data_IF_722161057117
#
_entry.id   IF_722161057117
#
_cell.length_a   1.000
_cell.length_b   1.000
_cell.length_c   1.000
_cell.angle_alpha   90.00
_cell.angle_beta   90.00
_cell.angle_gamma   90.00
#
_symmetry.space_group_name_H-M   'P 1'
#
loop_
_entity.id
_entity.type
_entity.pdbx_description
1 polymer ?
#
# COMPACT_ATOMS: atom_id res chain seq x y z
N UNK A 1 22.79 46.78 -19.60
CA UNK A 1 22.98 45.99 -20.81
C UNK A 1 21.79 45.44 -21.71
N UNK A 2 20.70 46.21 -22.12
CA UNK A 2 20.32 45.29 -23.21
C UNK A 2 20.41 44.52 -24.39
N UNK A 3 19.65 44.01 -24.78
CA UNK A 3 20.42 42.57 -25.54
C UNK A 3 19.21 42.06 -26.07
N UNK A 4 18.90 41.59 -27.71
CA UNK A 4 18.04 40.82 -28.39
C UNK A 4 18.42 39.35 -28.25
N UNK A 5 17.65 38.46 -28.39
CA UNK A 5 17.69 37.17 -28.57
C UNK A 5 16.75 36.70 -30.12
N UNK A 6 17.31 36.22 -30.40
CA UNK A 6 16.29 35.98 -32.09
C UNK A 6 16.23 33.93 -32.31
N UNK A 7 15.39 33.57 -32.00
CA UNK A 7 15.38 31.85 -32.61
C UNK A 7 15.06 31.63 -33.65
N UNK A 8 15.61 30.77 -34.63
CA UNK A 8 15.89 30.66 -36.16
C UNK A 8 15.44 28.92 -36.00
N UNK A 9 14.59 28.61 -36.89
CA UNK A 9 14.55 26.93 -37.69
C UNK A 9 15.76 27.36 -39.19
N UNK A 10 16.22 25.98 -39.23
CA UNK A 10 17.39 26.12 -40.04
C UNK A 10 16.98 26.20 -41.50
N UNK A 11 15.68 26.10 -41.74
CA UNK A 11 15.36 26.27 -42.96
C UNK A 11 15.60 27.93 -43.45
N UNK A 12 15.25 28.80 -42.18
CA UNK A 12 14.96 29.89 -42.04
C UNK A 12 16.46 31.02 -41.74
N UNK A 13 17.50 30.58 -41.55
CA UNK A 13 18.84 30.89 -41.01
C UNK A 13 19.70 30.63 -42.28
N UNK A 14 20.55 31.77 -42.25
CA UNK A 14 21.70 31.26 -43.16
C UNK A 14 22.81 32.43 -43.11
N UNK A 15 23.81 33.21 -43.41
CA UNK A 15 24.96 33.86 -43.20
C UNK A 15 24.61 35.42 -43.74
N UNK A 16 23.46 35.52 -44.94
CA UNK A 16 22.75 36.73 -45.08
C UNK A 16 22.66 37.64 -44.25
N UNK A 17 21.48 36.69 -43.07
CA UNK A 17 21.06 37.24 -41.76
C UNK A 17 21.65 37.94 -40.93
N UNK A 18 23.11 37.37 -40.36
CA UNK A 18 24.06 37.73 -39.58
C UNK A 18 24.23 39.09 -40.34
N UNK A 19 24.85 39.02 -42.01
CA UNK A 19 25.34 39.89 -42.82
C UNK A 19 24.24 41.16 -42.67
N UNK A 20 23.60 41.08 -43.00
CA UNK A 20 21.90 42.05 -42.91
C UNK A 20 22.13 42.81 -41.63
N UNK A 21 22.38 41.91 -40.21
CA UNK A 21 22.36 42.65 -39.10
C UNK A 21 23.75 43.46 -38.77
N UNK A 22 24.73 43.04 -39.34
CA UNK A 22 26.40 43.45 -39.35
C UNK A 22 26.05 45.10 -40.24
N UNK A 23 25.51 44.79 -41.36
CA UNK A 23 25.46 46.26 -41.84
C UNK A 23 24.23 47.15 -41.12
N UNK A 24 22.92 47.14 -41.08
CA UNK A 24 22.39 47.61 -39.72
C UNK A 24 23.10 48.30 -38.82
N UNK A 25 23.73 47.14 -38.01
CA UNK A 25 24.50 47.86 -36.63
C UNK A 25 25.81 48.82 -37.37
N UNK A 26 26.34 48.79 -37.91
CA UNK A 26 27.32 49.81 -38.59
C UNK A 26 26.76 50.67 -38.97
N UNK A 27 25.62 50.73 -39.45
CA UNK A 27 24.83 52.01 -40.01
C UNK A 27 24.22 52.82 -39.06
N UNK A 28 23.62 52.02 -37.94
CA UNK A 28 22.98 52.51 -36.44
C UNK A 28 24.42 53.28 -35.46
N UNK A 29 25.33 52.46 -35.69
CA UNK A 29 26.54 53.03 -35.31
C UNK A 29 26.85 54.63 -36.00
N UNK A 30 26.84 54.57 -37.10
CA UNK A 30 27.67 55.76 -38.12
C UNK A 30 26.19 57.05 -37.73
N UNK A 31 24.79 56.65 -37.61
CA UNK A 31 23.96 57.40 -37.46
C UNK A 31 22.94 57.21 -35.92
N UNK A 32 23.21 57.68 -34.97
CA UNK A 32 22.33 57.71 -33.69
C UNK A 32 20.76 58.08 -33.95
N UNK A 33 20.08 58.20 -34.96
CA UNK A 33 18.64 58.70 -35.38
C UNK A 33 18.51 56.89 -36.08
N UNK A 34 19.35 56.30 -36.31
CA UNK A 34 18.85 55.17 -36.86
C UNK A 34 18.55 53.98 -36.42
N UNK A 35 17.23 53.27 -36.38
CA UNK A 35 16.92 52.08 -35.93
C UNK A 35 17.26 50.85 -35.62
N UNK A 36 17.72 50.15 -34.59
CA UNK A 36 18.11 48.68 -33.95
C UNK A 36 17.89 48.02 -35.11
N UNK A 37 19.06 46.99 -35.32
CA UNK A 37 18.47 46.15 -36.49
C UNK A 37 18.04 45.12 -35.90
N UNK A 38 16.69 44.66 -36.18
CA UNK A 38 15.79 43.84 -36.26
C UNK A 38 15.74 42.87 -37.25
N UNK A 39 16.55 41.22 -36.66
CA UNK A 39 16.43 40.70 -37.92
C UNK A 39 15.42 40.02 -38.53
N UNK A 40 15.06 39.74 -39.44
CA UNK A 40 14.16 39.17 -40.39
C UNK A 40 14.43 37.78 -40.64
N UNK A 41 12.94 37.13 -40.80
CA UNK A 41 13.14 35.68 -40.53
C UNK A 41 13.07 34.86 -39.33
N UNK A 42 13.36 35.66 -38.10
CA UNK A 42 13.26 34.79 -37.01
C UNK A 42 11.53 33.76 -36.44
N UNK A 43 12.25 32.74 -36.02
CA UNK A 43 10.86 32.16 -35.24
C UNK A 43 9.84 32.87 -34.03
N UNK A 44 11.29 32.95 -33.11
CA UNK A 44 10.75 34.12 -31.61
C UNK A 44 11.82 34.74 -31.41
N UNK A 45 11.51 35.71 -30.88
CA UNK A 45 12.62 36.92 -29.98
C UNK A 45 12.30 37.50 -28.86
N UNK A 46 12.91 37.34 -28.35
CA UNK A 46 13.06 38.08 -27.05
C UNK A 46 14.05 39.49 -26.25
N UNK A 47 13.65 40.14 -25.69
CA UNK A 47 14.89 41.07 -25.07
C UNK A 47 14.45 41.90 -23.74
N UNK A 48 13.91 41.23 -22.97
CA UNK A 48 13.69 41.76 -21.86
C UNK A 48 13.37 40.54 -20.56
N UNK A 49 13.03 39.02 -20.97
CA UNK A 49 12.94 38.07 -20.01
C UNK A 49 13.64 37.82 -19.07
N UNK A 50 15.52 37.59 -19.47
CA UNK A 50 16.56 37.27 -18.94
C UNK A 50 16.16 38.14 -17.72
N UNK A 51 17.63 37.67 -17.18
CA UNK A 51 18.31 38.02 -16.09
C UNK A 51 19.20 39.45 -16.72
N UNK A 52 19.37 40.39 -16.11
CA UNK A 52 19.59 41.65 -16.53
C UNK A 52 19.10 42.28 -17.69
N UNK A 53 18.15 42.23 -18.15
CA UNK A 53 17.46 42.86 -19.21
C UNK A 53 18.39 42.00 -20.80
N UNK A 54 18.63 40.61 -20.13
CA UNK A 54 18.98 39.64 -21.60
C UNK A 54 17.41 39.16 -22.21
N UNK A 55 17.95 38.13 -23.01
CA UNK A 55 17.06 37.19 -23.78
C UNK A 55 16.73 36.43 -23.53
N UNK A 56 15.55 35.69 -22.91
CA UNK A 56 15.39 34.14 -23.09
C UNK A 56 13.87 33.74 -22.93
N UNK A 57 14.30 33.07 -24.54
CA UNK A 57 13.33 32.65 -25.48
C UNK A 57 12.92 31.02 -24.60
N UNK A 58 11.54 31.08 -24.35
CA UNK A 58 11.03 29.06 -24.17
C UNK A 58 10.71 28.99 -25.95
N UNK A 59 10.88 27.72 -26.15
CA UNK A 59 10.23 27.23 -27.23
C UNK A 59 10.30 25.66 -27.40
N UNK A 60 9.00 25.16 -28.21
CA UNK A 60 9.06 23.74 -27.76
C UNK A 60 9.83 23.41 -29.54
N UNK A 61 10.88 22.33 -29.21
CA UNK A 61 11.70 22.10 -30.39
C UNK A 61 11.70 20.36 -30.54
N UNK A 62 11.77 20.41 -32.13
CA UNK A 62 11.36 19.14 -32.46
C UNK A 62 12.85 18.30 -32.75
N UNK A 63 12.66 16.91 -32.27
CA UNK A 63 13.88 16.03 -32.07
C UNK A 63 14.14 15.90 -33.48
N UNK A 64 15.97 16.24 -33.34
CA UNK A 64 16.67 16.30 -35.16
C UNK A 64 16.35 16.97 -35.73
N UNK A 65 15.97 18.28 -35.18
CA UNK A 65 15.76 19.26 -35.82
C UNK A 65 16.89 20.74 -35.50
N UNK A 66 17.50 21.39 -36.88
CA UNK A 66 18.27 22.39 -35.95
C UNK A 66 17.97 23.58 -35.87
N UNK A 67 18.48 24.47 -35.02
CA UNK A 67 17.92 25.83 -34.78
C UNK A 67 19.03 26.45 -34.59
N UNK A 68 19.01 28.06 -34.35
CA UNK A 68 20.36 29.01 -34.20
C UNK A 68 19.54 29.89 -33.35
N UNK A 69 20.30 30.17 -32.40
CA UNK A 69 19.87 31.08 -31.05
C UNK A 69 20.77 32.28 -31.80
N UNK A 70 20.42 33.82 -32.03
CA UNK A 70 21.68 34.86 -32.51
C UNK A 70 20.93 35.75 -31.41
N UNK A 71 21.96 36.12 -30.64
CA UNK A 71 22.22 36.98 -29.26
C UNK A 71 22.83 38.50 -30.37
N UNK A 72 22.10 39.22 -30.09
CA UNK A 72 23.00 40.89 -30.52
C UNK A 72 22.77 42.07 -29.38
N UNK A 73 23.24 43.13 -29.08
CA UNK A 73 23.46 44.04 -28.55
C UNK A 73 22.46 45.25 -28.52
N UNK A 74 21.25 45.26 -27.78
CA UNK A 74 20.07 46.51 -28.53
C UNK A 74 21.01 47.90 -28.71
N UNK A 75 21.77 48.86 -28.55
CA UNK A 75 22.49 49.81 -28.87
C UNK A 75 24.01 48.95 -29.26
N UNK A 76 25.13 50.28 -29.82
CA UNK A 76 26.45 49.83 -30.02
C UNK A 76 27.22 49.52 -29.50
N UNK A 77 26.97 49.03 -28.21
CA UNK A 77 27.55 49.00 -26.50
C UNK A 77 28.09 47.29 -27.34
N UNK A 78 29.50 47.00 -27.45
CA UNK A 78 29.79 45.84 -26.95
C UNK A 78 30.35 44.83 -25.80
N UNK A 79 29.97 43.30 -25.72
CA UNK A 79 30.46 43.15 -24.58
C UNK A 79 30.00 41.24 -24.75
N UNK A 80 30.50 41.08 -23.03
CA UNK A 80 30.25 39.48 -23.06
C UNK A 80 28.91 38.62 -23.04
N UNK A 81 28.54 37.74 -23.48
CA UNK A 81 27.31 36.82 -23.12
C UNK A 81 27.62 35.57 -22.47
N UNK A 82 26.89 34.96 -21.25
CA UNK A 82 26.46 33.87 -20.76
C UNK A 82 25.09 33.27 -21.45
N UNK A 83 25.60 32.02 -22.56
CA UNK A 83 24.33 31.53 -23.01
C UNK A 83 24.38 30.42 -22.23
N UNK A 84 22.60 29.83 -22.40
CA UNK A 84 22.69 28.51 -21.12
C UNK A 84 21.61 27.85 -21.96
N UNK A 85 21.40 26.39 -22.52
CA UNK A 85 20.32 26.23 -22.71
C UNK A 85 19.88 25.13 -21.96
N UNK A 86 18.56 24.95 -21.71
CA UNK A 86 17.98 24.18 -20.27
C UNK A 86 16.52 23.73 -21.15
N UNK A 87 16.59 22.73 -20.39
CA UNK A 87 15.34 21.75 -20.34
C UNK A 87 14.13 22.35 -19.84
N UNK A 88 12.62 22.40 -20.26
CA UNK A 88 12.26 23.04 -19.35
C UNK A 88 11.47 21.83 -18.20
N UNK A 89 11.90 20.44 -18.76
CA UNK A 89 11.19 19.55 -17.60
C UNK A 89 9.33 19.50 -17.47
N UNK A 90 8.75 19.66 -18.04
CA UNK A 90 7.40 20.21 -18.44
C UNK A 90 6.81 18.79 -18.45
N UNK A 91 7.27 17.59 -19.39
CA UNK A 91 7.18 16.25 -19.49
C UNK A 91 8.07 15.72 -18.45
N UNK A 92 7.55 14.76 -17.46
CA UNK A 92 8.02 13.48 -16.35
C UNK A 92 7.29 12.33 -16.28
N UNK A 93 7.66 11.85 -16.05
CA UNK A 93 7.51 10.01 -15.44
C UNK A 93 7.92 9.51 -14.17
N UNK A 94 7.63 8.85 -13.72
CA UNK A 94 8.26 7.72 -12.36
C UNK A 94 8.61 6.76 -13.06
N UNK A 95 10.45 6.66 -12.74
CA UNK A 95 11.06 5.53 -12.84
C UNK A 95 11.27 5.14 -11.31
N UNK A 96 11.86 3.69 -11.79
CA UNK A 96 11.79 2.78 -10.35
C UNK A 96 11.14 2.72 -9.22
N UNK A 97 9.82 2.75 -9.57
CA UNK A 97 9.15 2.83 -8.43
C UNK A 97 8.87 1.54 -7.59
N UNK A 98 9.11 0.74 -6.31
CA UNK A 98 8.88 0.08 -5.96
C UNK A 98 7.70 -0.23 -4.80
N UNK A 99 6.79 -1.06 -4.70
CA UNK A 99 5.71 -0.92 -3.50
C UNK A 99 6.32 -1.43 -2.30
N UNK A 100 6.10 -1.17 -1.05
CA UNK A 100 6.42 -1.79 0.23
C UNK A 100 5.30 -2.81 0.52
N UNK A 101 5.84 -3.50 1.45
CA UNK A 101 4.66 -4.46 1.90
C UNK A 101 5.41 -4.46 3.60
N UNK A 102 5.01 -5.33 4.56
CA UNK A 102 5.04 -5.67 5.72
C UNK A 102 6.78 -6.41 6.02
N UNK A 103 7.19 -6.89 5.31
CA UNK A 103 8.92 -7.44 4.89
C UNK A 103 9.76 -6.46 4.18
N UNK A 104 9.29 -5.93 3.06
CA UNK A 104 10.59 -5.23 2.58
C UNK A 104 9.88 -3.90 2.16
N UNK A 105 10.54 -2.90 2.23
CA UNK A 105 10.52 -1.50 1.98
C UNK A 105 9.96 -1.23 0.77
N UNK A 106 9.55 0.09 0.45
CA UNK A 106 9.85 0.23 -1.34
C UNK A 106 10.60 1.66 -1.12
N UNK A 107 10.02 2.19 -3.01
CA UNK A 107 10.50 3.19 -3.21
C UNK A 107 9.49 3.96 -3.87
N UNK A 108 9.27 5.36 -3.72
CA UNK A 108 8.31 6.30 -4.47
C UNK A 108 8.47 5.93 -6.04
N UNK A 109 10.07 6.20 -5.96
CA UNK A 109 10.75 6.36 -7.86
C UNK A 109 11.38 7.64 -7.65
N UNK A 110 11.94 8.07 -8.58
CA UNK A 110 12.34 9.04 -9.63
C UNK A 110 11.46 9.50 -10.04
N UNK A 111 11.63 10.90 -10.17
CA UNK A 111 10.75 11.77 -11.40
C UNK A 111 11.81 11.96 -12.54
N UNK A 112 11.52 11.62 -13.24
CA UNK A 112 12.36 11.92 -14.71
C UNK A 112 12.03 12.57 -15.96
N UNK A 113 12.78 13.49 -16.14
CA UNK A 113 12.04 14.46 -17.82
C UNK A 113 11.97 13.39 -18.84
N UNK A 114 11.12 13.66 -19.45
CA UNK A 114 10.81 12.56 -20.62
C UNK A 114 11.77 13.09 -21.94
N UNK A 115 12.03 13.98 -21.94
CA UNK A 115 12.93 15.19 -23.16
C UNK A 115 14.55 14.93 -22.64
N UNK A 116 15.17 14.75 -21.93
CA UNK A 116 16.37 15.05 -21.52
C UNK A 116 17.03 14.10 -20.52
N UNK A 117 15.62 13.20 -19.71
CA UNK A 117 16.52 11.98 -19.55
C UNK A 117 16.90 12.46 -17.74
N UNK A 118 16.85 13.48 -17.44
CA UNK A 118 17.66 14.15 -16.31
C UNK A 118 16.75 13.51 -14.92
N UNK A 119 16.59 12.93 -13.88
CA UNK A 119 16.69 13.11 -12.81
C UNK A 119 16.36 14.45 -12.25
N UNK A 120 14.46 15.03 -12.42
CA UNK A 120 14.18 16.49 -11.63
C UNK A 120 14.05 16.15 -10.59
N UNK A 121 13.43 15.40 -9.51
CA UNK A 121 13.31 14.88 -8.43
C UNK A 121 13.37 13.34 -7.89
N UNK A 122 14.37 13.35 -7.01
CA UNK A 122 14.80 12.00 -6.22
C UNK A 122 13.73 11.40 -5.69
N UNK A 123 13.65 9.95 -5.65
CA UNK A 123 12.61 9.35 -5.01
C UNK A 123 12.63 9.17 -3.75
N UNK A 124 11.86 9.38 -2.36
CA UNK A 124 11.88 8.39 -1.15
C UNK A 124 11.67 6.89 -0.61
N UNK A 125 12.58 6.56 0.23
CA UNK A 125 12.83 5.29 0.54
C UNK A 125 11.36 4.81 1.28
N UNK A 126 10.71 3.91 1.24
CA UNK A 126 9.50 3.59 2.48
C UNK A 126 9.88 2.41 3.18
N UNK A 127 9.57 2.51 4.53
CA UNK A 127 9.71 1.01 5.37
C UNK A 127 8.42 0.64 5.10
N UNK A 128 9.39 -0.72 5.46
CA UNK A 128 8.32 -2.11 5.79
C UNK A 128 6.68 -1.37 6.49
N UNK A 129 5.88 -1.88 6.06
CA UNK A 129 4.41 -1.46 6.66
C UNK A 129 4.53 -2.34 7.66
N UNK A 130 3.46 -1.73 8.75
CA UNK A 130 2.79 -2.57 10.12
C UNK A 130 2.01 -4.22 9.36
N UNK A 131 2.55 -5.08 10.35
CA UNK A 131 1.49 -6.72 10.12
C UNK A 131 0.67 -6.19 10.37
N UNK A 132 -0.85 -7.19 9.28
CA UNK A 132 -2.18 -7.17 9.47
C UNK A 132 -2.57 -8.33 10.76
N UNK A 133 -2.71 -8.04 11.62
CA UNK A 133 -3.26 -9.46 12.25
C UNK A 133 -4.29 -10.33 12.33
N UNK A 134 -4.01 -11.26 11.77
CA UNK A 134 -5.06 -12.68 11.85
C UNK A 134 -5.41 -13.48 12.94
N UNK A 135 -6.14 -13.66 13.48
CA UNK A 135 -5.92 -15.09 14.71
C UNK A 135 -7.02 -15.89 14.16
N UNK A 136 -6.13 -17.19 14.09
CA UNK A 136 -6.48 -18.38 13.23
C UNK A 136 -6.19 -19.77 14.51
N UNK A 137 -6.79 -21.09 14.28
CA UNK A 137 -6.78 -21.96 14.91
C UNK A 137 -6.96 -22.14 16.32
N UNK A 138 -8.30 -21.04 16.70
CA UNK A 138 -9.16 -20.86 17.94
C UNK A 138 -9.73 -22.21 17.99
N UNK A 139 -9.68 -22.50 19.05
CA UNK A 139 -11.42 -23.39 19.94
C UNK A 139 -11.46 -22.99 21.13
N UNK A 140 -12.63 -22.92 21.21
CA UNK A 140 -13.67 -22.92 22.66
C UNK A 140 -13.34 -23.95 23.28
N UNK A 141 -12.70 -24.13 24.94
CA UNK A 141 -12.94 -24.85 25.84
C UNK A 141 -14.36 -25.55 26.47
N UNK A 142 -14.19 -26.73 26.88
CA UNK A 142 -15.57 -27.50 26.97
C UNK A 142 -15.28 -27.75 28.39
N UNK A 143 -16.59 -28.13 28.79
CA UNK A 143 -16.40 -29.13 30.27
C UNK A 143 -15.30 -30.62 30.25
N UNK A 144 -14.90 -30.97 29.00
CA UNK A 144 -14.10 -31.98 28.55
C UNK A 144 -12.97 -31.93 27.61
N UNK A 145 -12.89 -30.90 27.08
CA UNK A 145 -11.66 -30.95 26.46
C UNK A 145 -11.60 -28.39 27.01
N UNK A 146 -9.97 -28.33 26.79
CA UNK A 146 -9.35 -27.48 26.85
C UNK A 146 -9.65 -26.91 25.95
N UNK A 147 -9.15 -25.64 25.63
CA UNK A 147 -9.67 -24.54 24.58
C UNK A 147 -8.00 -24.07 24.40
N UNK A 148 -8.48 -23.16 23.23
CA UNK A 148 -6.97 -22.40 22.99
C UNK A 148 -7.43 -21.03 21.74
N UNK A 149 -6.52 -20.37 22.43
CA UNK A 149 -6.83 -19.15 21.91
C UNK A 149 -6.86 -18.60 20.53
N UNK A 150 -6.01 -19.26 19.89
CA UNK A 150 -5.65 -19.45 18.59
C UNK A 150 -4.02 -18.85 18.69
N UNK A 151 -3.63 -18.88 17.29
CA UNK A 151 -2.01 -17.93 17.26
C UNK A 151 -2.66 -17.02 16.03
N UNK A 152 -1.87 -16.31 16.20
CA UNK A 152 -2.17 -15.07 15.71
C UNK A 152 -0.92 -14.91 14.58
N UNK A 153 -1.05 -14.60 12.93
CA UNK A 153 -0.85 -14.37 12.07
C UNK A 153 -0.56 -12.59 11.00
N UNK A 154 0.36 -12.55 10.66
CA UNK A 154 0.09 -11.38 9.49
C UNK A 154 -0.72 -11.84 8.47
N UNK A 155 -1.99 -11.94 8.19
CA UNK A 155 -2.68 -12.20 6.78
C UNK A 155 -2.27 -11.90 5.72
N UNK A 156 -1.22 -10.41 5.56
CA UNK A 156 -0.46 -10.37 4.16
C UNK A 156 0.66 -11.47 3.44
N UNK A 157 1.71 -11.53 4.88
CA UNK A 157 3.01 -12.40 4.77
C UNK A 157 2.98 -13.68 5.25
N UNK A 158 1.81 -13.94 5.85
CA UNK A 158 1.43 -15.29 6.69
C UNK A 158 2.97 -15.69 7.57
N UNK A 159 3.25 -15.03 8.16
CA UNK A 159 4.33 -14.89 9.12
C UNK A 159 3.52 -15.12 10.39
N UNK A 160 4.00 -15.57 11.52
CA UNK A 160 3.62 -16.31 12.52
C UNK A 160 3.73 -14.72 13.44
N UNK A 161 3.03 -14.51 14.17
CA UNK A 161 3.10 -13.44 15.29
C UNK A 161 3.24 -13.21 16.57
N UNK A 162 2.46 -14.34 17.20
CA UNK A 162 2.24 -14.94 18.02
C UNK A 162 1.91 -15.70 18.65
N UNK A 163 1.81 -16.68 19.54
CA UNK A 163 1.53 -18.19 20.26
C UNK A 163 0.38 -17.99 21.03
N UNK A 164 -0.94 -18.43 20.46
CA UNK A 164 -1.76 -18.73 21.46
C UNK A 164 -1.50 -19.08 22.72
N UNK A 165 -2.58 -18.85 23.84
CA UNK A 165 -2.75 -19.53 24.64
C UNK A 165 -3.67 -21.25 25.23
N UNK A 166 -3.27 -22.25 26.03
CA UNK A 166 -4.38 -23.29 26.14
C UNK A 166 -5.22 -22.03 27.19
N UNK A 167 -6.66 -22.73 27.00
CA UNK A 167 -7.35 -22.02 27.87
C UNK A 167 -8.04 -23.09 28.72
N UNK A 168 -8.34 -23.41 30.02
CA UNK A 168 -8.20 -24.58 30.82
C UNK A 168 -9.85 -25.09 30.60
N UNK A 169 -10.31 -26.39 30.72
CA UNK A 169 -11.35 -26.64 30.76
C UNK A 169 -12.74 -26.07 31.57
N UNK A 170 -13.75 -26.12 30.97
CA UNK A 170 -14.92 -25.44 32.41
C UNK A 170 -15.16 -26.21 32.89
N UNK A 171 -15.19 -25.23 34.06
CA UNK A 171 -16.05 -26.28 35.24
C UNK A 171 -17.57 -26.29 35.10
N UNK A 172 -18.01 -27.96 35.78
CA UNK A 172 -19.44 -27.85 35.72
C UNK A 172 -19.79 -27.10 36.72
N UNK A 173 -21.15 -26.56 36.00
CA UNK A 173 -22.15 -25.70 37.22
C UNK A 173 -23.44 -26.34 37.35
N UNK A 174 -23.66 -27.02 37.79
CA UNK A 174 -24.89 -27.57 37.62
C UNK A 174 -26.28 -27.19 38.64
N UNK A 175 -27.45 -26.90 38.35
CA UNK A 175 -28.40 -26.57 38.67
C UNK A 175 -29.70 -27.85 38.06
N UNK A 176 -30.14 -28.44 39.69
CA UNK A 176 -30.93 -29.17 39.76
C UNK A 176 -30.18 -30.81 39.27
N UNK A 177 -29.07 -30.96 39.52
CA UNK A 177 -28.20 -31.99 38.94
C UNK A 177 -27.46 -31.94 37.80
N UNK A 178 -28.23 -30.75 36.97
CA UNK A 178 -27.98 -30.63 35.42
C UNK A 178 -27.10 -29.65 35.59
N UNK A 179 -25.49 -30.27 34.66
CA UNK A 179 -24.78 -29.36 34.08
C UNK A 179 -25.20 -28.06 32.93
N UNK A 180 -25.27 -26.74 33.32
CA UNK A 180 -26.09 -25.59 32.52
C UNK A 180 -24.67 -25.42 31.11
N UNK A 181 -23.46 -25.77 30.92
CA UNK A 181 -22.77 -26.05 30.25
C UNK A 181 -22.75 -26.90 29.49
N UNK A 182 -22.86 -28.11 29.75
CA UNK A 182 -22.59 -29.47 29.20
C UNK A 182 -23.68 -30.60 28.86
N UNK A 183 -24.44 -30.22 29.57
CA UNK A 183 -25.68 -31.35 30.13
C UNK A 183 -25.17 -32.26 30.88
N UNK A 184 -24.65 -32.76 31.30
CA UNK A 184 -24.07 -33.76 32.27
C UNK A 184 -25.12 -33.68 33.85
N UNK A 185 -25.41 -34.75 33.97
CA UNK A 185 -26.57 -35.09 35.22
C UNK A 185 -25.44 -35.74 36.26
N UNK A 186 -25.17 -35.09 37.39
CA UNK A 186 -24.61 -35.76 38.38
C UNK A 186 -25.82 -36.00 39.68
N UNK A 187 -25.81 -37.52 40.05
CA UNK A 187 -26.33 -38.15 41.03
C UNK A 187 -28.02 -37.55 40.48
N UNK A 188 -27.98 -38.75 39.82
CA UNK A 188 -29.63 -38.63 39.18
C UNK A 188 -30.09 -39.39 40.04
N UNK A 189 -31.38 -39.07 40.27
CA UNK A 189 -32.41 -39.85 41.33
C UNK A 189 -33.06 -40.53 41.11
N UNK A 190 -33.48 -41.65 41.49
CA UNK A 190 -34.69 -42.79 41.33
C UNK A 190 -35.91 -42.01 40.82
N UNK A 191 -36.59 -42.31 39.75
CA UNK A 191 -37.92 -42.33 39.59
C UNK A 191 -38.05 -40.89 38.95
N UNK A 192 -36.68 -40.63 38.51
CA UNK A 192 -36.49 -38.64 37.84
C UNK A 192 -36.60 -38.93 36.69
N UNK A 193 -37.15 -38.45 35.80
CA UNK A 193 -36.78 -38.05 34.59
C UNK A 193 -36.27 -36.64 34.41
N UNK A 194 -34.63 -36.95 33.84
CA UNK A 194 -33.61 -35.94 33.47
C UNK A 194 -34.30 -35.44 31.53
N UNK A 195 -33.98 -34.25 31.48
CA UNK A 195 -34.22 -33.60 29.73
C UNK A 195 -32.61 -33.20 29.15
N UNK A 196 -31.71 -34.04 28.45
CA UNK A 196 -30.99 -33.27 27.97
C UNK A 196 -30.31 -33.41 26.66
N UNK A 197 -29.97 -32.71 25.98
CA UNK A 197 -29.43 -32.30 24.12
C UNK A 197 -28.18 -32.45 24.23
N UNK A 198 -27.73 -33.39 22.88
CA UNK A 198 -26.54 -33.35 22.56
C UNK A 198 -26.09 -32.07 21.74
N UNK A 199 -24.90 -31.43 21.22
CA UNK A 199 -24.71 -30.69 20.67
C UNK A 199 -23.43 -31.06 19.94
N UNK A 200 -22.80 -30.25 18.93
CA UNK A 200 -21.49 -30.88 18.19
C UNK A 200 -20.42 -30.31 19.17
N UNK A 201 -20.35 -29.65 20.38
CA UNK A 201 -19.29 -29.43 21.34
C UNK A 201 -19.42 -30.60 22.55
N UNK A 202 -20.66 -31.24 22.38
CA UNK A 202 -20.95 -32.19 23.52
C UNK A 202 -21.95 -33.30 22.78
N UNK A 203 -21.57 -34.34 22.23
CA UNK A 203 -22.11 -35.20 21.80
C UNK A 203 -22.33 -36.39 21.71
N UNK A 204 -22.09 -36.39 23.50
CA UNK A 204 -22.48 -37.43 24.36
C UNK A 204 -22.81 -36.90 25.88
N UNK A 205 -24.32 -37.35 26.43
CA UNK A 205 -24.55 -36.86 27.98
C UNK A 205 -23.86 -37.62 28.41
N UNK A 206 -23.68 -37.83 29.76
CA UNK A 206 -22.92 -38.12 31.18
C UNK A 206 -23.74 -37.76 31.98
N UNK A 207 -24.42 -39.21 32.63
CA UNK A 207 -25.56 -39.22 33.50
C UNK A 207 -25.02 -40.43 34.65
N UNK A 208 -24.67 -39.57 36.15
CA UNK A 208 -23.70 -40.02 37.22
C UNK A 208 -25.34 -40.12 38.28
N UNK A 209 -25.03 -42.24 38.18
CA UNK A 209 -25.97 -42.47 39.29
C UNK A 209 -25.40 -43.36 39.96
N UNK A 210 -25.65 -43.01 41.54
CA UNK A 210 -25.07 -44.14 42.46
C UNK A 210 -26.88 -44.99 43.03
N UNK A 211 -26.21 -46.14 42.65
CA UNK A 211 -27.12 -47.06 43.33
C UNK A 211 -27.42 -47.06 45.21
N UNK A 212 -28.25 -46.58 45.43
CA UNK A 212 -28.59 -46.98 46.58
C UNK A 212 -28.39 -48.53 47.54
N UNK A 213 -28.90 -49.12 46.99
CA UNK A 213 -29.42 -50.52 47.22
C UNK A 213 -28.52 -51.70 46.19
N UNK A 214 -28.18 -52.83 46.38
CA UNK A 214 -28.15 -54.25 45.38
C UNK A 214 -29.33 -53.75 45.18
N UNK A 215 -29.31 -54.43 44.02
CA UNK A 215 -31.08 -54.72 43.15
C UNK A 215 -30.45 -53.81 41.47
N UNK A 216 -31.60 -54.82 40.69
CA UNK A 216 -31.95 -54.17 39.04
C UNK A 216 -32.36 -53.19 38.83
N UNK A 217 -31.71 -52.48 38.29
CA UNK A 217 -31.81 -50.98 38.31
C UNK A 217 -31.78 -51.32 36.23
N UNK A 218 -32.85 -50.17 35.75
CA UNK A 218 -33.44 -49.96 34.20
C UNK A 218 -33.05 -48.95 33.83
N UNK A 219 -31.72 -48.56 32.79
CA UNK A 219 -31.38 -47.24 32.48
C UNK A 219 -32.51 -47.55 31.00
N UNK A 220 -33.34 -46.17 30.57
CA UNK A 220 -34.03 -46.34 29.53
C UNK A 220 -33.90 -44.96 28.69
N UNK A 221 -33.62 -44.50 27.82
CA UNK A 221 -33.86 -43.28 27.08
C UNK A 221 -35.28 -43.34 25.96
N UNK A 222 -35.72 -42.00 25.49
CA UNK A 222 -36.64 -41.81 24.93
C UNK A 222 -36.06 -40.68 23.80
N UNK A 223 -36.14 -41.04 22.35
CA UNK A 223 -35.64 -40.14 21.96
C UNK A 223 -37.01 -39.18 21.32
N UNK A 224 -36.09 -37.85 21.68
CA UNK A 224 -37.38 -36.77 21.01
C UNK A 224 -36.84 -36.20 19.81
N UNK A 225 -35.68 -35.91 19.67
CA UNK A 225 -35.65 -35.48 18.11
C UNK A 225 -34.33 -35.89 17.27
N UNK A 226 -33.92 -37.27 18.12
CA UNK A 226 -32.73 -37.73 17.50
C UNK A 226 -33.38 -38.86 16.86
N UNK A 227 -32.99 -39.52 15.96
CA UNK A 227 -33.61 -40.67 15.02
C UNK A 227 -32.86 -41.89 15.61
N UNK A 228 -31.68 -42.01 16.20
CA UNK A 228 -30.97 -43.30 16.68
C UNK A 228 -30.03 -42.69 17.73
N UNK A 229 -29.76 -43.67 19.32
CA UNK A 229 -28.78 -43.15 19.89
C UNK A 229 -28.32 -44.39 20.45
N UNK A 230 -27.42 -44.39 21.09
CA UNK A 230 -26.60 -45.69 22.25
C UNK A 230 -26.41 -45.62 23.26
N UNK A 231 -26.53 -46.47 24.06
CA UNK A 231 -26.33 -46.19 25.82
C UNK A 231 -25.07 -46.86 26.15
N UNK A 232 -24.11 -46.64 27.26
CA UNK A 232 -23.04 -47.24 27.09
C UNK A 232 -23.39 -47.08 29.36
N UNK A 233 -23.15 -48.14 29.94
CA UNK A 233 -22.98 -48.39 31.35
C UNK A 233 -21.55 -48.72 31.88
N UNK A 234 -20.81 -47.79 32.49
CA UNK A 234 -19.91 -47.57 32.65
C UNK A 234 -19.47 -47.82 34.20
N UNK A 235 -18.75 -48.64 34.95
CA UNK A 235 -18.19 -48.57 36.70
C UNK A 235 -17.17 -47.22 36.81
N UNK A 236 -17.26 -46.95 37.79
CA UNK A 236 -16.78 -45.77 38.38
C UNK A 236 -15.80 -45.74 37.92
N UNK A 237 -14.92 -46.91 38.37
CA UNK A 237 -13.35 -47.59 38.21
C UNK A 237 -13.02 -47.26 36.81
N UNK A 238 -14.03 -47.57 35.70
CA UNK A 238 -13.55 -47.49 33.83
C UNK A 238 -14.34 -45.98 33.38
N UNK A 239 -15.00 -45.41 34.17
CA UNK A 239 -14.91 -43.96 33.93
C UNK A 239 -14.13 -42.95 34.14
N UNK A 240 -13.64 -42.15 32.77
CA UNK A 240 -12.79 -41.06 33.00
C UNK A 240 -13.28 -40.06 31.78
N UNK A 241 -13.18 -38.68 32.25
CA UNK A 241 -13.43 -37.58 31.83
C UNK A 241 -12.90 -37.62 30.54
N UNK A 242 -11.71 -38.17 30.32
CA UNK A 242 -10.53 -37.96 29.55
C UNK A 242 -10.89 -38.82 28.04
N UNK A 243 -12.03 -39.21 27.89
CA UNK A 243 -12.09 -39.51 26.05
C UNK A 243 -12.54 -38.59 24.87
#
# INVERSE_FOLDING_TARGET
WDSYGYLFKEENFNDQVIIDGIEKFNAKKADSGAEIPTLSGYWKCDDEHGKNSAPAITAELEKDKTYYFVVGPYSTATGEFRITITCSHEKTHIEGRTFSNCIVGGYTGDIVCDTCGKVVEQGQTLEPGEHQEAVLDVKDATCYVTGYTGDTYCSVCNIKLAEGTVTPKLEHKYEDNVCKNCGRINNAQLDTTYTSKTTNSYPFQVIQFKAPENGKYKFHCENITVWDSYGYLFKEENFNDQV
#
